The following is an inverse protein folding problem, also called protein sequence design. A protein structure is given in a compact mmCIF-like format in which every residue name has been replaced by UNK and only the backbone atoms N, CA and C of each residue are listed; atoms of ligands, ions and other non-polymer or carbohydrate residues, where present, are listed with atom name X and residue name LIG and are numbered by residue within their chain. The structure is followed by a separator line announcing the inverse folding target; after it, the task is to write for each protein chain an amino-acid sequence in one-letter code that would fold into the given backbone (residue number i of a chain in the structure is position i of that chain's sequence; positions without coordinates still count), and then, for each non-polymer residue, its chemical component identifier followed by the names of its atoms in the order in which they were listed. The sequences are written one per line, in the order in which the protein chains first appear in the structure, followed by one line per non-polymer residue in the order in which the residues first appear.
data_IF_565535556888
#
_entry.id   IF_565535556888
#
_cell.length_a   1.000
_cell.length_b   1.000
_cell.length_c   1.000
_cell.angle_alpha   90.00
_cell.angle_beta   90.00
_cell.angle_gamma   90.00
#
_symmetry.space_group_name_H-M   'P 1'
#
loop_
_entity.id
_entity.type
_entity.pdbx_description
1 polymer ?
#
# COMPACT_ATOMS: atom_id res chain seq x y z
N UNK A 1 -23.66 14.53 4.13
CA UNK A 1 -23.38 13.80 3.09
C UNK A 1 -23.44 14.67 1.77
N UNK A 2 -22.63 15.15 0.99
CA UNK A 2 -23.01 16.05 -0.39
C UNK A 2 -21.97 15.30 -1.04
N UNK A 3 -22.18 16.03 -2.94
CA UNK A 3 -21.05 15.47 -3.64
C UNK A 3 -19.91 15.91 -3.88
N UNK A 4 -18.77 15.95 -4.63
CA UNK A 4 -17.84 16.40 -5.25
C UNK A 4 -17.68 17.82 -4.85
N UNK A 5 -19.32 18.56 -5.71
CA UNK A 5 -19.08 20.29 -5.70
C UNK A 5 -19.17 20.49 -4.25
N UNK A 6 -20.32 20.18 -3.46
CA UNK A 6 -20.22 20.43 -2.12
C UNK A 6 -18.99 20.22 -0.86
N UNK A 7 -18.75 19.16 -1.58
CA UNK A 7 -17.30 18.76 -0.35
C UNK A 7 -16.25 19.91 -0.93
N UNK A 8 -16.13 20.08 -2.13
CA UNK A 8 -15.13 21.37 -2.46
C UNK A 8 -15.72 22.79 -2.02
N UNK A 9 -16.64 22.87 -2.45
CA UNK A 9 -17.23 24.20 -1.27
C UNK A 9 -17.01 24.06 0.57
N UNK A 10 -17.03 23.27 1.22
CA UNK A 10 -16.73 22.80 2.44
C UNK A 10 -15.45 23.20 2.61
N UNK A 11 -14.25 22.17 1.27
CA UNK A 11 -13.05 22.80 1.77
C UNK A 11 -12.91 24.16 1.85
N UNK A 12 -13.51 25.28 0.96
CA UNK A 12 -13.22 26.61 0.41
C UNK A 12 -13.78 27.37 1.70
N UNK A 13 -14.68 26.89 2.55
CA UNK A 13 -15.23 27.87 3.43
C UNK A 13 -14.62 27.45 4.89
N UNK A 14 -13.75 26.41 5.08
CA UNK A 14 -13.01 25.46 6.18
C UNK A 14 -11.53 26.11 6.00
N UNK A 15 -10.92 27.36 7.07
CA UNK A 15 -9.85 26.93 6.88
C UNK A 15 -9.12 26.36 7.40
N UNK A 16 -9.26 25.17 8.12
CA UNK A 16 -8.38 23.59 8.13
C UNK A 16 -9.60 22.49 7.87
N UNK A 17 -8.79 21.63 6.79
CA UNK A 17 -9.16 20.00 6.51
C UNK A 17 -8.65 19.32 6.30
N UNK A 18 -9.40 18.09 6.26
CA UNK A 18 -8.38 16.53 6.23
C UNK A 18 -9.23 16.45 4.80
N UNK A 19 -8.45 15.81 3.87
CA UNK A 19 -9.41 15.25 2.79
C UNK A 19 -8.40 13.77 2.49
N UNK A 20 -8.93 12.84 2.12
CA UNK A 20 -8.44 11.10 2.15
C UNK A 20 -9.23 11.32 0.30
N UNK A 21 -8.60 10.34 -0.63
CA UNK A 21 -8.79 10.71 -1.70
C UNK A 21 -7.54 9.80 -2.68
N UNK A 22 -7.53 9.45 -3.66
CA UNK A 22 -7.17 8.99 -4.82
C UNK A 22 -5.96 10.32 -5.22
N UNK A 23 -4.63 9.78 -5.96
CA UNK A 23 -3.89 10.21 -6.61
C UNK A 23 -4.67 12.37 -7.07
N UNK A 24 -5.58 11.24 -7.70
CA UNK A 24 -6.23 12.71 -8.86
C UNK A 24 -7.05 13.82 -8.05
N UNK A 25 -8.02 13.10 -6.79
CA UNK A 25 -8.55 14.00 -5.67
C UNK A 25 -7.73 14.93 -4.49
N UNK A 26 -6.22 14.15 -4.60
CA UNK A 26 -5.28 14.78 -3.60
C UNK A 26 -4.40 15.93 -3.94
N UNK A 27 -3.76 15.84 -5.47
CA UNK A 27 -3.36 16.63 -5.96
C UNK A 27 -4.02 17.81 -6.09
N UNK A 28 -4.82 17.94 -6.21
CA UNK A 28 -5.56 19.52 -6.31
C UNK A 28 -5.87 20.50 -5.01
N UNK A 29 -5.39 19.93 -4.19
CA UNK A 29 -5.22 20.37 -2.60
C UNK A 29 -3.75 20.11 -1.97
N UNK A 30 -2.53 19.48 -3.16
CA UNK A 30 -1.51 19.72 -2.92
C UNK A 30 -0.72 21.04 -2.43
N UNK A 31 -0.05 21.13 -1.19
CA UNK A 31 0.69 22.77 -0.78
C UNK A 31 -0.16 23.91 -0.81
N UNK A 32 -1.50 23.59 -0.07
CA UNK A 32 -2.33 24.36 0.28
C UNK A 32 -2.41 23.83 2.13
N UNK A 33 -1.39 24.80 2.52
CA UNK A 33 -1.30 24.80 4.48
C UNK A 33 -2.35 24.93 5.28
N UNK A 34 -3.35 25.57 4.48
CA UNK A 34 -5.00 24.64 5.30
C UNK A 34 -5.63 23.37 5.24
N UNK A 35 -4.83 22.85 4.53
CA UNK A 35 -5.79 21.59 4.00
C UNK A 35 -4.29 19.95 4.38
N UNK A 36 -4.54 19.35 5.06
CA UNK A 36 -3.82 17.96 5.45
C UNK A 36 -4.44 16.96 4.41
N UNK A 37 -3.88 16.37 3.74
CA UNK A 37 -4.13 15.26 2.65
C UNK A 37 -3.62 13.73 2.62
N UNK A 38 -4.52 13.25 2.55
CA UNK A 38 -4.10 11.62 2.85
C UNK A 38 -4.56 10.59 1.37
N UNK A 39 -2.96 10.74 0.78
CA UNK A 39 -3.48 9.78 -0.71
C UNK A 39 -3.51 8.20 -0.86
N UNK A 40 -3.50 7.93 -1.76
CA UNK A 40 -2.72 6.50 -2.13
C UNK A 40 -0.93 5.92 -1.04
N UNK A 41 -1.20 4.89 -0.57
CA UNK A 41 0.25 4.68 0.58
C UNK A 41 1.38 4.16 -0.40
N UNK A 42 1.37 3.58 -1.17
CA UNK A 42 2.17 3.05 -2.06
C UNK A 42 3.21 2.25 -0.82
N UNK A 43 2.34 1.39 0.25
CA UNK A 43 3.02 1.04 1.23
C UNK A 43 4.28 0.04 0.75
N UNK A 44 5.22 -0.64 1.19
CA UNK A 44 6.33 -1.75 1.10
C UNK A 44 6.56 -2.62 2.36
N UNK A 45 7.10 -3.52 1.69
CA UNK A 45 8.16 -4.53 2.62
C UNK A 45 9.23 -4.54 2.25
N UNK A 46 10.62 -4.46 2.71
CA UNK A 46 11.77 -4.52 2.55
C UNK A 46 12.55 -5.70 3.41
N UNK A 47 13.04 -6.61 2.41
CA UNK A 47 13.78 -7.84 3.25
C UNK A 47 15.64 -7.27 3.31
N UNK A 48 16.03 -6.97 3.98
CA UNK A 48 17.73 -6.95 3.80
C UNK A 48 18.32 -7.89 3.19
N UNK A 49 19.52 -7.88 3.16
CA UNK A 49 20.62 -8.94 2.57
C UNK A 49 20.97 -9.95 3.52
N UNK A 50 21.09 -9.23 4.79
CA UNK A 50 21.37 -10.24 5.91
C UNK A 50 19.84 -11.10 6.16
N UNK A 51 18.81 -10.59 5.65
CA UNK A 51 17.64 -11.86 6.73
C UNK A 51 17.04 -12.49 5.16
N UNK A 52 17.51 -12.51 4.20
CA UNK A 52 16.86 -12.53 2.43
C UNK A 52 16.90 -13.86 2.62
N UNK A 53 18.05 -14.63 3.15
CA UNK A 53 18.37 -16.21 2.96
C UNK A 53 16.82 -16.32 3.64
N UNK A 54 16.22 -15.91 4.84
CA UNK A 54 14.66 -16.33 5.46
C UNK A 54 13.60 -16.25 5.34
N UNK A 55 13.61 -15.72 3.85
CA UNK A 55 12.56 -15.26 3.52
C UNK A 55 10.90 -15.86 3.66
N UNK A 56 11.26 -17.77 3.71
CA UNK A 56 9.93 -18.22 3.86
C UNK A 56 9.45 -18.03 5.10
N UNK A 57 10.19 -17.46 5.86
CA UNK A 57 9.65 -17.18 7.95
C UNK A 57 8.56 -16.21 7.58
N UNK A 58 8.21 -14.83 6.64
CA UNK A 58 8.37 -13.59 6.35
C UNK A 58 7.05 -13.81 5.39
N UNK A 59 6.61 -14.88 4.88
CA UNK A 59 5.59 -15.45 4.04
C UNK A 59 4.30 -14.64 4.65
N UNK A 60 3.96 -15.14 5.69
CA UNK A 60 2.62 -14.33 6.99
C UNK A 60 2.59 -13.18 6.70
N UNK A 61 4.04 -12.50 7.08
CA UNK A 61 3.85 -10.91 7.29
C UNK A 61 3.86 -10.25 6.03
N UNK A 62 3.94 -10.72 4.77
CA UNK A 62 3.99 -10.26 3.81
C UNK A 62 2.58 -10.55 2.84
N UNK A 63 1.63 -11.75 3.82
CA UNK A 63 0.73 -12.15 2.90
C UNK A 63 -0.27 -10.81 3.44
N UNK A 64 -0.16 -10.46 4.94
CA UNK A 64 -1.11 -10.19 5.81
C UNK A 64 -0.97 -8.68 5.73
N UNK A 65 0.36 -8.01 5.53
CA UNK A 65 0.24 -6.20 4.92
C UNK A 65 -0.33 -6.31 3.45
N UNK A 66 -0.05 -7.06 2.66
CA UNK A 66 -0.57 -7.00 1.23
C UNK A 66 -2.63 -7.07 1.34
N UNK A 67 -3.07 -8.24 2.20
CA UNK A 67 -4.37 -8.57 1.97
C UNK A 67 -5.28 -8.41 2.71
N UNK A 68 -4.54 -7.81 4.96
CA UNK A 68 -5.45 -7.58 5.71
C UNK A 68 -6.86 -5.89 4.95
N UNK A 69 -7.65 -6.59 5.55
CA UNK A 69 -9.04 -5.39 5.07
C UNK A 69 -8.89 -5.76 3.88
N UNK A 70 -9.09 -6.93 3.29
CA UNK A 70 -9.15 -6.73 1.76
C UNK A 70 -8.29 -5.85 0.70
N UNK A 71 -6.85 -5.20 1.27
CA UNK A 71 -5.91 -4.86 0.70
C UNK A 71 -6.66 -3.59 0.21
N UNK A 72 -7.62 -2.59 1.06
CA UNK A 72 -8.04 -1.29 0.50
C UNK A 72 -7.72 -0.41 1.82
N UNK A 73 -6.88 -0.37 2.17
CA UNK A 73 -5.90 0.78 2.94
C UNK A 73 -4.89 1.27 1.99
N UNK A 74 -5.08 2.22 2.91
CA UNK A 74 -3.52 3.25 2.43
C UNK A 74 -1.94 2.18 2.87
N UNK A 75 -2.19 1.61 4.00
CA UNK A 75 -0.90 0.72 4.69
C UNK A 75 -0.75 -0.40 4.33
N UNK A 76 -2.36 -1.30 3.47
CA UNK A 76 -1.84 -2.27 2.85
C UNK A 76 -0.31 -1.65 1.50
N UNK A 77 0.36 -3.00 2.00
CA UNK A 77 1.53 -3.32 0.65
C UNK A 77 1.47 -3.57 -0.21
N UNK A 78 1.78 -2.74 -1.40
CA UNK A 78 1.45 -2.78 -2.40
C UNK A 78 2.42 -2.94 -3.40
N UNK A 79 3.95 -3.28 -2.88
CA UNK A 79 5.13 -3.89 -3.35
C UNK A 79 5.96 -4.32 -2.04
N UNK A 80 6.42 -5.59 -2.72
CA UNK A 80 7.52 -6.32 -1.59
C UNK A 80 8.56 -5.92 -2.68
N UNK A 81 10.01 -5.67 -1.95
CA UNK A 81 11.14 -5.37 -2.59
C UNK A 81 12.39 -6.27 -1.71
N UNK A 82 12.95 -7.16 -2.60
CA UNK A 82 13.72 -7.84 -2.11
C UNK A 82 15.56 -7.70 -2.64
N UNK A 83 16.68 -8.32 -2.04
CA UNK A 83 17.76 -8.27 -3.51
C UNK A 83 17.83 -9.43 -3.69
N UNK A 84 17.28 -10.82 -3.39
CA UNK A 84 17.37 -12.25 -4.20
C UNK A 84 15.79 -12.20 -4.35
N UNK A 85 15.40 -13.89 -5.03
CA UNK A 85 13.92 -15.13 -4.52
C UNK A 85 12.81 -14.00 -4.96
N UNK A 86 12.81 -12.73 -6.27
CA UNK A 86 11.50 -12.44 -6.10
C UNK A 86 10.35 -13.15 -6.61
N UNK A 87 11.11 -14.15 -7.52
CA UNK A 87 10.17 -14.95 -8.44
C UNK A 87 9.79 -15.97 -7.34
N UNK A 88 10.36 -16.56 -6.20
CA UNK A 88 10.33 -17.50 -5.53
C UNK A 88 9.53 -16.68 -4.44
N UNK A 89 9.34 -15.44 -3.72
CA UNK A 89 8.54 -15.00 -2.58
C UNK A 89 6.84 -14.78 -3.36
N UNK A 90 7.40 -14.47 -4.85
CA UNK A 90 6.12 -14.00 -5.83
C UNK A 90 5.17 -15.26 -5.76
N UNK A 91 6.04 -16.31 -6.37
CA UNK A 91 5.51 -17.54 -6.12
C UNK A 91 4.45 -18.49 -5.30
N UNK A 92 5.39 -18.14 -3.93
CA UNK A 92 5.08 -18.40 -2.52
C UNK A 92 3.28 -17.62 -2.27
N UNK A 93 3.50 -16.30 -2.47
CA UNK A 93 2.85 -15.24 -1.97
C UNK A 93 1.32 -15.90 -3.08
N UNK A 94 1.47 -16.17 -4.36
CA UNK A 94 0.66 -16.60 -5.09
C UNK A 94 0.25 -17.61 -4.53
N UNK A 95 0.68 -18.61 -4.04
CA UNK A 95 0.27 -20.20 -3.27
C UNK A 95 -0.78 -19.84 -2.49
N UNK A 96 -0.14 -19.03 -1.09
CA UNK A 96 -0.56 -18.32 -0.02
C UNK A 96 -2.09 -17.52 -0.15
N UNK A 97 -2.22 -16.92 -1.40
CA UNK A 97 -3.34 -15.29 -1.50
C UNK A 97 -4.29 -16.12 -2.48
N UNK A 98 -3.73 -16.94 -3.35
CA UNK A 98 -4.11 -17.17 -4.69
C UNK A 98 -5.71 -18.04 -4.52
N UNK A 99 -5.75 -18.75 -3.46
CA UNK A 99 -7.14 -19.49 -2.93
C UNK A 99 -7.85 -18.48 -2.54
N UNK A 100 -7.94 -17.37 -2.39
CA UNK A 100 -8.70 -16.39 -1.33
C UNK A 100 -9.77 -16.26 -2.62
N UNK A 101 -11.10 -16.45 -1.96
CA UNK A 101 -12.20 -16.12 -2.91
C UNK A 101 -13.82 -15.03 -2.36
N UNK A 102 -14.01 -14.55 -2.60
CA UNK A 102 -15.31 -13.93 -1.77
C UNK A 102 -16.22 -15.29 -1.39
N UNK A 103 -16.43 -15.23 -0.05
CA UNK A 103 -17.68 -15.62 0.41
C UNK A 103 -18.62 -14.64 1.17
N UNK A 104 -20.17 -15.57 1.54
CA UNK A 104 -20.97 -15.08 2.49
C UNK A 104 -20.33 -14.18 3.78
N UNK A 105 -21.23 -12.91 3.87
CA UNK A 105 -20.51 -12.18 4.32
C UNK A 105 -21.02 -12.34 6.48
N UNK A 106 -21.31 -13.60 6.64
CA UNK A 106 -21.30 -14.26 7.76
C UNK A 106 -20.38 -15.29 8.02
N UNK A 107 -19.64 -15.11 6.82
CA UNK A 107 -18.33 -16.13 6.86
C UNK A 107 -17.06 -15.66 7.74
N UNK A 108 -16.37 -15.87 8.66
CA UNK A 108 -15.62 -15.72 9.12
C UNK A 108 -14.16 -15.67 8.54
N UNK A 109 -14.08 -16.62 7.23
CA UNK A 109 -13.09 -16.41 5.99
C UNK A 109 -13.44 -15.61 4.98
N UNK A 110 -14.49 -14.55 4.86
CA UNK A 110 -14.59 -13.55 4.43
C UNK A 110 -14.22 -12.46 4.07
N UNK A 111 -12.00 -12.73 3.86
CA UNK A 111 -11.65 -11.59 4.09
C UNK A 111 -11.76 -10.71 2.86
N UNK A 112 -12.29 -10.98 1.48
CA UNK A 112 -12.50 -9.99 0.56
C UNK A 112 -13.43 -8.75 0.27
N UNK A 113 -13.16 -8.15 -0.11
CA UNK A 113 -14.29 -7.02 0.22
C UNK A 113 -15.03 -6.34 -1.06
N UNK A 114 -16.11 -6.73 -1.49
CA UNK A 114 -17.09 -6.15 -2.73
C UNK A 114 -16.98 -4.63 -2.93
N UNK A 115 -16.84 -4.21 -4.29
CA UNK A 115 -16.59 -2.82 -4.73
C UNK A 115 -18.10 -2.40 -4.63
N UNK A 116 -18.45 -1.16 -3.79
CA UNK A 116 -19.19 -0.52 -3.41
C UNK A 116 -19.96 0.20 -5.18
N UNK A 117 -18.73 0.50 -6.39
CA UNK A 117 -18.93 0.77 -7.58
C UNK A 117 -18.43 -0.28 -8.38
N UNK A 118 -19.38 -0.65 -8.75
CA UNK A 118 -18.80 -2.05 -9.97
C UNK A 118 -18.07 -1.64 -10.64
N UNK A 119 -18.01 -0.81 -11.84
CA UNK A 119 -17.60 -0.11 -12.56
C UNK A 119 -15.48 -0.01 -11.72
N UNK A 120 -15.37 0.71 -10.76
CA UNK A 120 -14.06 0.26 -10.47
C UNK A 120 -13.40 -0.65 -10.18
N UNK A 121 -14.26 -1.93 -9.82
CA UNK A 121 -13.52 -2.82 -9.74
C UNK A 121 -13.21 -3.41 -10.91
N UNK A 122 -14.16 -3.43 -12.38
CA UNK A 122 -13.63 -3.45 -13.87
C UNK A 122 -12.73 -2.53 -14.15
N UNK A 123 -12.56 -1.53 -13.61
CA UNK A 123 -11.19 -0.60 -14.36
C UNK A 123 -9.70 -1.43 -13.42
N UNK A 124 -9.82 -1.61 -12.33
CA UNK A 124 -8.90 -2.36 -11.93
C UNK A 124 -8.42 -3.23 -12.63
N UNK A 125 -9.68 -4.39 -12.98
CA UNK A 125 -8.89 -5.33 -13.20
C UNK A 125 -8.60 -5.51 -15.25
N UNK A 126 -9.19 -4.27 -15.72
CA UNK A 126 -8.83 -3.89 -17.29
C UNK A 126 -7.00 -2.91 -16.90
N UNK A 127 -7.01 -2.17 -16.35
CA UNK A 127 -5.73 -1.71 -15.45
C UNK A 127 -4.67 -2.89 -15.62
N UNK A 128 -4.52 -4.13 -14.61
CA UNK A 128 -3.79 -4.55 -14.75
C UNK A 128 -3.65 -5.43 -15.98
N UNK A 129 -5.03 -6.10 -16.34
CA UNK A 129 -4.83 -6.66 -17.97
C UNK A 129 -3.78 -5.70 -18.74
N UNK A 130 -3.82 -4.73 -19.17
CA UNK A 130 -3.21 -3.71 -19.67
C UNK A 130 -2.01 -3.97 -19.31
N UNK A 131 -1.37 -3.50 -18.46
CA UNK A 131 -0.06 -3.22 -17.39
C UNK A 131 0.84 -4.72 -17.62
N UNK A 132 -0.07 -5.75 -17.79
CA UNK A 132 0.68 -7.03 -17.83
C UNK A 132 0.69 -7.75 -18.99
N UNK A 133 0.27 -6.81 -20.35
CA UNK A 133 0.66 -7.35 -21.99
C UNK A 133 2.21 -6.55 -21.96
N UNK A 134 2.66 -5.53 -21.09
CA UNK A 134 3.97 -5.21 -21.28
C UNK A 134 4.80 -6.44 -20.59
N UNK A 135 6.35 -6.79 -21.02
CA UNK A 135 7.41 -7.77 -20.81
C UNK A 135 7.83 -7.09 -19.69
N UNK A 136 8.40 -8.45 -18.92
CA UNK A 136 9.00 -8.09 -17.72
C UNK A 136 8.10 -8.09 -16.18
N UNK A 137 6.85 -8.45 -16.53
CA UNK A 137 5.47 -8.79 -15.67
C UNK A 137 5.13 -10.30 -15.54
N UNK A 138 4.43 -10.87 -14.78
CA UNK A 138 4.00 -11.97 -14.52
C UNK A 138 2.91 -11.83 -13.42
N UNK A 139 1.70 -12.32 -13.43
CA UNK A 139 0.79 -12.93 -12.48
C UNK A 139 0.84 -14.31 -11.93
N UNK A 140 1.65 -14.46 -11.21
CA UNK A 140 1.94 -16.00 -9.89
C UNK A 140 0.82 -16.13 -9.18
N UNK A 141 -0.56 -15.41 -9.31
CA UNK A 141 -1.65 -16.19 -8.38
C UNK A 141 -2.63 -16.08 -9.25
N UNK A 142 -2.26 -16.38 -10.69
CA UNK A 142 -3.09 -17.06 -12.10
C UNK A 142 -3.15 -18.08 -11.78
N UNK A 143 -2.00 -19.33 -11.83
CA UNK A 143 -1.95 -20.41 -11.51
C UNK A 143 -3.17 -21.24 -10.01
N UNK A 144 -2.88 -20.54 -9.09
CA UNK A 144 -3.37 -20.59 -8.05
C UNK A 144 -5.21 -19.91 -8.14
N UNK A 145 -5.76 -19.32 -8.25
CA UNK A 145 -6.87 -19.05 -9.02
C UNK A 145 -7.48 -19.72 -9.21
N UNK A 146 -8.80 -19.99 -8.85
CA UNK A 146 -9.79 -20.65 -9.31
C UNK A 146 -10.87 -19.41 -10.20
N UNK A 147 -10.37 -19.78 -12.01
CA UNK A 147 -11.44 -19.07 -12.47
C UNK A 147 -10.46 -17.10 -12.79
N UNK A 148 -11.69 -16.42 -12.98
CA UNK A 148 -10.98 -15.10 -12.92
C UNK A 148 -10.60 -14.06 -12.34
N UNK A 149 -9.78 -12.58 -12.29
CA UNK A 149 -9.72 -11.98 -10.99
C UNK A 149 -11.34 -11.10 -10.49
N UNK A 150 -11.24 -10.96 -11.60
CA UNK A 150 -12.88 -10.13 -11.31
C UNK A 150 -14.07 -10.94 -11.23
N UNK A 151 -14.70 -11.37 -10.17
CA UNK A 151 -15.88 -12.18 -9.92
C UNK A 151 -17.25 -11.64 -9.52
N UNK A 152 -18.26 -12.12 -9.91
CA UNK A 152 -19.26 -11.41 -9.32
C UNK A 152 -19.94 -12.69 -8.60
N UNK A 153 -19.96 -12.13 -7.06
CA UNK A 153 -20.43 -12.86 -5.84
C UNK A 153 -21.22 -12.59 -5.02
N UNK A 154 -21.96 -13.27 -4.25
CA UNK A 154 -22.40 -12.31 -3.29
C UNK A 154 -23.37 -11.14 -3.59
N UNK A 155 -23.66 -10.96 -4.44
CA UNK A 155 -24.61 -9.78 -5.24
C UNK A 155 -23.96 -8.58 -5.52
N UNK A 156 -22.39 -8.40 -5.45
CA UNK A 156 -21.31 -7.62 -5.15
C UNK A 156 -20.13 -7.87 -6.82
N UNK A 157 -19.39 -7.05 -6.68
CA UNK A 157 -18.18 -7.50 -7.90
C UNK A 157 -17.36 -7.17 -6.37
N UNK A 158 -16.11 -8.41 -7.20
CA UNK A 158 -15.05 -8.56 -6.49
C UNK A 158 -13.65 -8.98 -7.00
N UNK A 159 -12.77 -8.68 -6.65
CA UNK A 159 -11.23 -8.67 -7.22
C UNK A 159 -10.62 -9.62 -6.26
N UNK A 160 -10.66 -10.97 -7.00
CA UNK A 160 -9.46 -11.52 -6.34
C UNK A 160 -7.91 -11.45 -6.08
N UNK A 161 -7.24 -11.52 -5.31
CA UNK A 161 -5.38 -11.28 -4.84
C UNK A 161 -4.80 -11.49 -6.75
N UNK A 162 -4.11 -10.67 -6.72
CA UNK A 162 -2.92 -10.67 -7.63
C UNK A 162 -1.56 -9.95 -7.38
N UNK A 163 -0.69 -11.04 -7.59
CA UNK A 163 0.58 -10.78 -7.12
C UNK A 163 1.43 -10.94 -8.50
N UNK A 164 2.26 -9.83 -8.27
CA UNK A 164 3.17 -9.63 -10.08
C UNK A 164 4.28 -10.14 -9.54
N UNK A 165 4.84 -10.66 -10.13
CA UNK A 165 6.66 -10.85 -10.16
C UNK A 165 6.89 -9.66 -11.11
N UNK A 166 7.66 -8.67 -11.55
CA UNK A 166 8.56 -7.86 -11.78
C UNK A 166 9.93 -7.99 -12.09
N UNK A 167 10.41 -7.96 -13.20
CA UNK A 167 11.76 -8.27 -13.53
C UNK A 167 12.49 -6.66 -13.24
N UNK A 168 11.57 -5.33 -13.33
CA UNK A 168 12.69 -4.53 -12.44
C UNK A 168 11.50 -3.30 -12.10
N UNK A 169 11.91 -2.19 -11.56
CA UNK A 169 10.68 -0.94 -10.66
C UNK A 169 10.93 -0.42 -12.10
N UNK A 170 11.73 -0.65 -13.49
CA UNK A 170 10.90 0.49 -14.20
C UNK A 170 9.41 -0.16 -14.85
N UNK A 171 9.22 -1.40 -14.74
CA UNK A 171 8.24 -1.83 -14.93
C UNK A 171 6.51 -1.19 -14.50
N UNK A 172 5.78 -0.58 -15.05
CA UNK A 172 4.31 0.11 -14.29
C UNK A 172 4.10 -0.24 -13.41
N UNK A 173 3.90 -1.89 -13.61
CA UNK A 173 3.10 -2.81 -12.17
C UNK A 173 4.19 -2.70 -10.98
N UNK A 174 5.41 -2.44 -11.13
CA UNK A 174 6.43 -2.49 -10.29
C UNK A 174 5.53 -1.48 -9.08
N UNK A 175 5.35 -0.48 -9.07
CA UNK A 175 4.95 0.49 -8.24
C UNK A 175 3.59 1.14 -7.90
N UNK A 176 2.42 0.25 -8.48
CA UNK A 176 1.44 0.50 -8.47
C UNK A 176 0.69 0.04 -7.18
N UNK A 177 -0.77 0.66 -7.12
CA UNK A 177 -1.37 0.36 -5.45
C UNK A 177 -3.06 0.53 -6.29
N UNK A 178 -3.94 -0.29 -5.94
CA UNK A 178 -5.14 -1.07 -5.99
C UNK A 178 -5.83 -1.46 -5.16
N UNK A 179 -7.26 -0.54 -5.30
CA UNK A 179 -8.20 -1.12 -3.68
C UNK A 179 -8.52 -2.60 -3.48
N UNK A 180 -7.68 -3.41 -3.83
CA UNK A 180 -7.76 -4.91 -3.90
C UNK A 180 -6.40 -5.39 -3.23
N UNK A 181 -6.44 -6.63 -2.57
CA UNK A 181 -5.20 -7.39 -2.67
C UNK A 181 -4.18 -7.66 -3.93
N UNK A 182 -3.04 -6.43 -3.53
CA UNK A 182 -2.23 -6.40 -4.83
C UNK A 182 -0.76 -6.36 -4.52
N UNK A 183 0.17 -6.83 -5.03
CA UNK A 183 1.27 -6.37 -4.37
C UNK A 183 2.30 -6.82 -6.20
N UNK A 184 3.15 -6.13 -6.39
CA UNK A 184 4.43 -6.50 -7.00
C UNK A 184 5.64 -7.34 -6.19
N UNK A 185 6.20 -7.76 -6.62
CA UNK A 185 7.72 -8.59 -6.07
C UNK A 185 8.70 -7.72 -7.11
N UNK A 186 9.85 -7.14 -6.32
CA UNK A 186 10.33 -6.83 -7.57
C UNK A 186 12.13 -7.25 -6.99
N UNK A 187 12.89 -7.40 -7.58
CA UNK A 187 14.69 -7.65 -7.14
C UNK A 187 15.08 -6.36 -7.23
N UNK A 188 15.75 -5.87 -6.03
CA UNK A 188 16.60 -4.45 -6.19
C UNK A 188 17.84 -4.55 -5.22
N UNK A 189 19.03 -4.68 -5.63
CA UNK A 189 19.95 -4.38 -4.79
C UNK A 189 20.12 -3.64 -3.38
N UNK A 190 20.39 -3.77 -2.22
CA UNK A 190 20.01 -3.05 -0.91
C UNK A 190 20.00 -1.67 -1.12
N UNK A 191 21.72 -1.77 -1.88
CA UNK A 191 22.23 -0.03 -1.81
C UNK A 191 21.14 0.75 -2.41
N UNK A 192 20.09 0.40 -3.51
CA UNK A 192 19.60 1.24 -4.38
C UNK A 192 18.13 1.21 -4.19
N UNK A 193 17.54 0.46 -3.19
CA UNK A 193 16.02 0.03 -2.04
C UNK A 193 15.87 1.77 -1.97
N UNK A 194 15.95 2.37 -1.20
CA UNK A 194 15.28 3.68 -1.21
C UNK A 194 15.27 4.39 -1.81
N UNK A 195 15.86 4.77 -2.91
CA UNK A 195 16.16 5.12 -3.68
C UNK A 195 14.95 5.16 -4.97
N UNK A 196 15.03 3.54 -4.81
CA UNK A 196 13.51 3.03 -5.87
C UNK A 196 12.14 3.03 -5.55
N UNK A 197 11.80 3.00 -4.05
CA UNK A 197 10.50 2.79 -3.67
C UNK A 197 10.13 3.94 -4.06
N UNK A 198 10.61 5.36 -4.32
CA UNK A 198 9.89 6.20 -4.04
C UNK A 198 8.91 7.16 -2.66
N UNK A 199 7.92 7.78 -2.70
CA UNK A 199 7.22 8.27 -1.25
C UNK A 199 6.63 6.89 -1.19
N UNK A 200 6.53 6.69 0.35
CA UNK A 200 5.99 5.31 0.80
C UNK A 200 5.56 5.39 1.73
N UNK A 201 4.00 5.36 2.47
CA UNK A 201 3.50 5.40 3.41
C UNK A 201 4.11 4.70 4.40
N UNK A 202 3.96 3.35 4.57
CA UNK A 202 4.51 2.78 5.75
C UNK A 202 5.58 1.76 4.45
N UNK A 203 6.75 1.45 5.51
CA UNK A 203 7.74 0.43 5.12
C UNK A 203 8.25 -0.35 6.15
N UNK A 204 7.77 -1.79 6.14
CA UNK A 204 7.77 -2.26 7.07
C UNK A 204 9.63 -3.30 6.78
N UNK A 205 10.34 -3.00 7.14
CA UNK A 205 11.70 -3.50 6.48
C UNK A 205 12.19 -4.93 7.56
N UNK A 206 12.67 -5.64 7.13
CA UNK A 206 13.08 -6.72 7.92
C UNK A 206 14.58 -7.04 7.64
N UNK A 207 15.22 -6.36 8.65
CA UNK A 207 16.81 -6.41 8.95
C UNK A 207 17.10 -6.32 10.43
N UNK A 208 18.18 -7.34 10.64
CA UNK A 208 19.20 -6.81 11.35
C UNK A 208 20.63 -5.89 11.41
N UNK A 209 20.67 -5.55 10.40
CA UNK A 209 22.07 -4.78 9.66
C UNK A 209 21.53 -3.11 10.10
N UNK A 210 22.46 -3.08 10.96
CA UNK A 210 22.60 -1.54 11.81
C UNK A 210 22.54 -0.47 10.74
N UNK A 211 22.68 -0.69 9.70
CA UNK A 211 23.74 -0.02 8.90
C UNK A 211 22.49 0.95 7.91
N UNK A 212 21.95 -0.37 7.48
CA UNK A 212 20.25 -0.21 6.93
C UNK A 212 19.37 0.23 7.64
N UNK A 213 19.15 0.26 8.68
CA UNK A 213 18.65 0.34 9.86
C UNK A 213 18.52 1.96 10.08
N UNK A 214 19.88 2.77 10.29
CA UNK A 214 19.76 3.74 10.13
C UNK A 214 19.64 4.79 9.07
N UNK A 215 20.58 4.02 7.78
CA UNK A 215 19.97 4.63 6.73
C UNK A 215 18.17 4.63 6.29
N UNK A 216 17.74 3.64 6.87
CA UNK A 216 16.02 3.36 6.71
C UNK A 216 15.39 4.68 7.59
N UNK A 217 16.17 5.01 8.80
CA UNK A 217 15.60 5.84 9.98
C UNK A 217 16.30 6.96 9.81
N UNK A 218 16.72 7.62 8.09
CA UNK A 218 16.93 8.81 7.85
C UNK A 218 16.09 8.87 6.67
N UNK A 219 15.62 7.81 5.86
CA UNK A 219 14.36 8.29 4.56
C UNK A 219 13.36 9.46 4.83
N UNK A 220 13.66 10.33 4.32
CA UNK A 220 12.78 11.28 4.37
C UNK A 220 11.64 11.21 3.10
N UNK A 221 11.43 9.67 2.67
CA UNK A 221 10.41 9.22 1.67
C UNK A 221 9.46 8.01 2.49
N UNK A 222 9.65 8.03 3.68
CA UNK A 222 9.08 7.08 4.25
C UNK A 222 8.41 7.91 5.18
N UNK A 223 7.16 7.66 5.39
CA UNK A 223 6.32 8.27 6.76
C UNK A 223 6.19 7.61 7.85
N UNK A 224 6.45 6.47 7.62
CA UNK A 224 5.81 5.48 9.00
C UNK A 224 6.83 4.30 8.89
N UNK A 225 7.66 3.93 9.58
CA UNK A 225 8.80 2.86 9.23
C UNK A 225 8.37 1.63 10.66
N UNK A 226 8.19 0.27 10.42
CA UNK A 226 8.44 -0.79 11.07
C UNK A 226 10.01 -1.72 10.98
N UNK A 227 10.87 -1.64 12.35
CA UNK A 227 11.87 -2.13 12.12
C UNK A 227 11.14 -3.88 12.62
N UNK A 228 11.71 -4.68 11.55
CA UNK A 228 11.99 -6.44 12.27
C UNK A 228 10.25 -6.55 10.59
N UNK A 229 10.09 -7.93 11.20
CA UNK A 229 9.00 -8.74 10.94
C UNK A 229 7.47 -7.86 11.21
N UNK A 230 6.93 -6.82 11.19
CA UNK A 230 6.01 -6.66 11.95
C UNK A 230 5.06 -6.35 10.56
N UNK A 231 3.47 -6.48 10.10
CA UNK A 231 3.10 -6.51 8.96
C UNK A 231 2.31 -4.77 9.00
N UNK A 232 2.75 -4.12 7.70
CA UNK A 232 2.48 -2.78 7.68
C UNK A 232 0.96 -2.19 8.06
N UNK A 233 -0.13 -3.59 8.26
CA UNK A 233 -1.37 -3.59 8.65
C UNK A 233 -1.32 -3.19 10.15
N UNK A 234 -0.56 -3.78 11.16
CA UNK A 234 -0.44 -3.90 12.50
C UNK A 234 -0.05 -2.34 12.75
N UNK A 235 -1.19 -1.22 13.49
CA UNK A 235 -1.44 -0.43 13.92
C UNK A 235 -1.36 -0.22 15.12
N UNK A 236 -0.71 0.63 16.11
CA UNK A 236 -0.73 0.99 17.44
C UNK A 236 -1.00 2.34 17.71
N UNK A 237 -2.46 2.29 18.85
CA UNK A 237 -2.82 3.71 19.25
C UNK A 237 -2.36 4.42 19.82
N UNK A 238 -1.01 4.78 20.30
CA UNK A 238 -0.30 5.32 20.74
C UNK A 238 0.78 6.15 19.48
N UNK A 239 0.98 5.20 18.48
CA UNK A 239 1.79 5.47 17.30
C UNK A 239 0.77 6.97 16.26
N UNK A 240 1.53 7.71 15.91
CA UNK A 240 0.83 8.95 15.37
C UNK A 240 0.80 8.84 13.81
N UNK A 241 -0.89 8.55 13.60
CA UNK A 241 -0.98 7.89 12.04
C UNK A 241 -1.37 8.86 11.31
N UNK A 242 -1.70 9.97 11.51
CA UNK A 242 -1.60 11.73 11.12
C UNK A 242 -0.90 12.60 10.86
N UNK A 243 -0.10 12.11 11.30
CA UNK A 243 1.09 12.74 11.68
C UNK A 243 0.82 13.54 12.90
N UNK A 244 1.35 14.53 13.14
CA UNK A 244 1.54 15.84 14.27
C UNK A 244 0.35 16.88 14.06
N UNK A 245 -0.74 16.34 14.56
CA UNK A 245 -2.26 17.39 14.25
C UNK A 245 -2.04 19.22 15.26
N UNK A 246 -1.44 18.62 15.85
CA UNK A 246 -0.49 20.03 16.87
C UNK A 246 -0.29 20.68 15.67
N UNK A 247 0.65 20.02 15.17
CA UNK A 247 1.26 21.41 14.09
C UNK A 247 0.22 21.99 12.34
N UNK A 248 -0.24 21.31 12.56
CA UNK A 248 -1.59 21.25 11.54
C UNK A 248 -2.55 22.38 12.33
N UNK A 249 -2.68 22.31 13.04
CA UNK A 249 -3.90 22.96 13.97
C UNK A 249 -3.67 24.40 14.47
N UNK A 250 -2.39 23.79 15.25
CA UNK A 250 -1.77 25.31 16.01
C UNK A 250 -0.75 25.98 15.58
N UNK A 251 -0.69 27.28 15.40
CA UNK A 251 0.58 28.32 15.53
C UNK A 251 1.47 28.62 16.74
N UNK A 252 2.23 27.94 16.78
CA UNK A 252 3.70 28.85 18.04
C UNK A 252 4.23 30.00 18.14
N UNK A 253 3.52 30.83 18.64
CA UNK A 253 3.38 32.13 18.70
C UNK A 253 4.42 32.43 19.72
N UNK A 254 5.22 33.58 19.90
CA UNK A 254 6.18 34.54 20.71
C UNK A 254 5.30 36.05 21.09
N UNK A 255 5.56 35.90 21.86
CA UNK A 255 4.68 37.07 22.59
C UNK A 255 6.05 37.79 23.61
N UNK A 256 6.15 38.91 23.19
CA UNK A 256 6.76 39.92 24.30
C UNK A 256 5.79 40.95 24.71
N UNK A 257 5.32 41.36 26.18
CA UNK A 257 5.07 42.52 26.47
C UNK A 257 5.62 43.24 26.98
N UNK A 258 5.12 44.69 26.97
CA UNK A 258 6.48 45.71 27.41
C UNK A 258 5.80 46.09 28.96
N UNK A 259 6.81 46.12 29.68
CA UNK A 259 6.62 46.37 31.33
C UNK A 259 5.94 47.79 31.26
#
# INVERSE_FOLDING_TARGET
PTDHEGAADILRLCNRALIFGDKSTTDLYAGNPGVQVHGPGFSKVLIGEDEIENWPDFIDVMASSISDNGGRSCVNASAIIVPKYAKEIADALGQRLGSLKPLPVDDPNAVLSGFANPKMGEWIDGAIDSDLCQKGAIDTTAIYRTGPRLLQAEGGTYLCPTIVYCESMDHPLSNREFLCPYASVVEVPQSDMLNAIGPTLVVSAITKDETFKRQLLSASNIERLNLGPISTMKISWDQPHEGNMFEFLYKRRSIGMAA
#
